data_IF_411410424026
#
_entry.id   IF_411410424026
#
_cell.length_a   1.000
_cell.length_b   1.000
_cell.length_c   1.000
_cell.angle_alpha   90.00
_cell.angle_beta   90.00
_cell.angle_gamma   90.00
#
_symmetry.space_group_name_H-M   'P 1'
#
loop_
_entity.id
_entity.type
_entity.pdbx_description
1 polymer ?
#
# COMPACT_ATOMS: atom_id res chain seq x y z
N UNK A 1 3.06 -7.68 -25.93
CA UNK A 1 3.65 -6.67 -25.24
C UNK A 1 4.22 -6.20 -24.07
N UNK A 2 4.89 -5.85 -23.37
CA UNK A 2 5.32 -5.69 -22.37
C UNK A 2 4.50 -4.54 -21.61
N UNK A 3 3.63 -4.66 -20.73
CA UNK A 3 2.47 -4.24 -20.44
C UNK A 3 3.74 -2.80 -19.69
N UNK A 4 3.78 -1.43 -20.13
CA UNK A 4 4.48 -0.51 -19.71
C UNK A 4 4.12 -0.16 -17.88
N UNK A 5 4.87 0.06 -17.10
CA UNK A 5 4.36 0.62 -15.85
C UNK A 5 3.52 1.49 -15.84
N UNK A 6 2.54 2.02 -15.48
CA UNK A 6 1.72 2.87 -15.79
C UNK A 6 1.55 4.04 -14.44
N UNK A 7 1.97 5.66 -14.76
CA UNK A 7 2.41 5.98 -13.86
C UNK A 7 0.92 6.37 -12.94
N UNK A 8 1.10 6.10 -11.82
CA UNK A 8 0.23 6.94 -10.62
C UNK A 8 0.59 8.29 -10.07
N UNK A 9 -0.67 8.99 -9.60
CA UNK A 9 0.17 10.43 -8.90
C UNK A 9 -1.28 10.03 -8.13
N UNK A 10 -0.96 9.50 -6.96
CA UNK A 10 -1.92 8.99 -5.54
C UNK A 10 -1.49 9.06 -4.50
N UNK A 11 -1.76 10.04 -3.46
CA UNK A 11 -1.07 10.17 -1.77
C UNK A 11 -2.22 9.92 -1.01
N UNK A 12 -2.29 9.19 -0.31
CA UNK A 12 -2.98 8.80 0.69
C UNK A 12 -2.49 8.73 2.33
N UNK A 13 -3.73 9.31 3.46
CA UNK A 13 -2.66 9.14 4.40
C UNK A 13 -3.81 7.86 5.42
N UNK A 14 -2.95 6.97 6.06
CA UNK A 14 -3.94 5.73 6.45
C UNK A 14 -2.62 5.35 7.89
N UNK A 15 -3.73 4.80 9.09
CA UNK A 15 -2.71 4.25 10.05
C UNK A 15 -1.66 2.95 9.88
N UNK A 16 -0.67 2.24 9.95
CA UNK A 16 0.00 1.73 10.06
C UNK A 16 -0.65 0.74 10.78
N UNK A 17 -1.03 -0.52 10.76
CA UNK A 17 -1.78 -1.53 11.51
C UNK A 17 -3.17 -1.84 11.28
N UNK A 18 -3.49 -2.81 9.89
CA UNK A 18 -5.17 -3.21 9.80
C UNK A 18 -5.43 -4.57 10.41
N UNK A 19 -6.55 -4.38 11.52
CA UNK A 19 -7.13 -5.47 12.19
C UNK A 19 -7.66 -6.27 11.14
N UNK A 20 -7.07 -7.48 10.48
CA UNK A 20 -7.96 -8.45 9.93
C UNK A 20 -8.01 -9.60 10.62
N UNK A 21 -9.10 -9.52 10.79
CA UNK A 21 -10.16 -10.95 11.87
C UNK A 21 -9.33 -11.07 13.32
N UNK A 22 -8.91 -9.54 14.09
CA UNK A 22 -8.56 -9.58 15.18
C UNK A 22 -6.63 -10.07 15.22
N UNK A 23 -5.97 -9.71 14.21
CA UNK A 23 -4.89 -10.08 13.85
C UNK A 23 -4.38 -8.33 13.73
N UNK A 24 -3.33 -7.81 14.27
CA UNK A 24 -3.42 -6.68 13.82
C UNK A 24 -1.94 -6.67 12.43
N UNK A 25 -2.10 -6.43 11.81
CA UNK A 25 -1.26 -6.54 10.51
C UNK A 25 -0.57 -5.66 10.24
N UNK A 26 1.13 -6.04 9.74
CA UNK A 26 1.62 -4.81 9.12
C UNK A 26 1.68 -3.62 8.30
N UNK A 27 0.16 -3.77 7.91
CA UNK A 27 -0.53 -3.33 6.92
C UNK A 27 -1.08 -2.00 6.74
N UNK A 28 -1.55 -1.23 5.72
CA UNK A 28 -1.55 -0.07 5.08
C UNK A 28 -3.40 -0.02 4.30
N UNK A 29 -4.25 0.08 4.97
CA UNK A 29 -5.59 0.13 4.25
C UNK A 29 -5.90 1.51 3.36
N UNK A 30 -6.09 1.16 2.57
CA UNK A 30 -6.65 2.03 1.30
C UNK A 30 -7.72 1.91 0.91
N UNK A 31 -8.70 2.59 1.83
CA UNK A 31 -10.31 2.40 1.31
C UNK A 31 -10.30 3.11 -0.45
N UNK A 32 -10.95 2.09 -1.22
CA UNK A 32 -11.51 2.92 -2.56
C UNK A 32 -10.70 2.64 -3.59
N UNK A 33 -9.39 1.99 -2.96
CA UNK A 33 -8.22 1.27 -3.87
C UNK A 33 -8.38 -0.03 -5.18
N UNK A 34 -9.32 -0.42 -4.74
CA UNK A 34 -9.60 -1.45 -5.91
C UNK A 34 -10.70 -0.84 -6.67
N UNK A 35 -11.25 0.58 -6.43
CA UNK A 35 -11.75 0.98 -7.88
C UNK A 35 -10.63 1.67 -8.08
N UNK A 36 -9.43 2.77 -7.39
CA UNK A 36 -8.84 3.22 -7.60
C UNK A 36 -7.76 2.61 -9.13
N UNK A 37 -7.49 1.54 -8.41
CA UNK A 37 -6.95 0.61 -9.69
C UNK A 37 -7.32 -0.46 -10.43
N UNK A 38 -8.78 -0.50 -10.41
CA UNK A 38 -9.72 -1.09 -10.88
C UNK A 38 -9.58 -2.92 -11.54
N UNK A 39 -9.13 -2.95 -9.94
CA UNK A 39 -8.77 -4.56 -9.96
C UNK A 39 -8.78 -4.93 -8.65
N UNK A 40 -9.47 -5.97 -8.18
CA UNK A 40 -9.63 -6.60 -7.17
C UNK A 40 -8.75 -7.50 -6.85
N UNK A 41 -7.45 -7.66 -7.61
CA UNK A 41 -6.27 -8.88 -7.46
C UNK A 41 -5.21 -7.95 -6.70
N UNK A 42 -4.02 -8.67 -6.61
CA UNK A 42 -3.13 -8.16 -5.84
C UNK A 42 -2.11 -7.43 -6.95
N UNK A 43 -1.74 -6.24 -6.78
CA UNK A 43 -0.78 -5.67 -7.56
C UNK A 43 0.03 -4.63 -7.09
N UNK A 44 1.23 -5.19 -8.04
CA UNK A 44 2.67 -4.26 -7.56
C UNK A 44 2.81 -2.81 -7.73
N UNK A 45 3.67 -2.12 -7.29
CA UNK A 45 3.38 -0.82 -7.02
C UNK A 45 5.16 -0.31 -6.50
N UNK A 46 5.04 0.92 -7.22
CA UNK A 46 6.29 1.94 -6.72
C UNK A 46 5.82 3.43 -6.34
N UNK A 47 6.26 3.59 -4.90
CA UNK A 47 5.29 4.93 -4.33
C UNK A 47 6.78 5.19 -3.18
N UNK A 48 5.98 6.32 -2.23
CA UNK A 48 6.70 6.67 -1.33
C UNK A 48 6.19 6.43 -0.07
N UNK A 49 7.04 6.08 1.11
CA UNK A 49 5.90 6.09 2.34
C UNK A 49 6.46 7.03 3.45
N UNK A 50 5.84 8.57 4.23
CA UNK A 50 6.74 8.93 4.97
C UNK A 50 7.80 9.67 4.31
N UNK A 51 7.95 9.54 3.15
CA UNK A 51 9.45 10.11 2.43
C UNK A 51 10.43 9.31 2.38
N UNK A 52 10.02 7.67 2.36
CA UNK A 52 10.81 6.88 2.49
C UNK A 52 10.34 5.94 0.78
N UNK A 53 11.19 6.19 -0.20
CA UNK A 53 11.17 5.49 -1.53
C UNK A 53 11.01 4.18 -1.28
N UNK A 54 9.37 3.51 -1.98
CA UNK A 54 9.40 2.39 -1.77
C UNK A 54 9.37 1.89 -3.17
N UNK A 55 9.68 0.20 -3.46
CA UNK A 55 9.91 -0.31 -4.86
C UNK A 55 8.95 -1.66 -4.84
N UNK A 56 8.54 -1.72 -5.76
CA UNK A 56 7.99 -3.38 -5.65
C UNK A 56 6.89 -3.93 -4.60
N UNK A 57 6.15 -2.86 -4.35
CA UNK A 57 5.62 -2.78 -2.85
C UNK A 57 4.12 -3.96 -3.40
N UNK A 58 3.73 -4.83 -2.77
CA UNK A 58 2.34 -5.77 -2.77
C UNK A 58 1.32 -5.28 -2.42
N UNK A 59 0.25 -4.06 -3.22
CA UNK A 59 -0.82 -4.45 -2.72
C UNK A 59 -2.00 -5.48 -2.65
N UNK A 60 -2.43 -6.07 -1.54
CA UNK A 60 -3.48 -7.05 -1.25
C UNK A 60 -4.82 -7.18 -1.27
N UNK A 61 -6.09 -7.15 -2.02
CA UNK A 61 -7.16 -7.18 -1.68
C UNK A 61 -7.82 -7.70 -0.53
N UNK A 62 -8.31 -6.92 0.25
CA UNK A 62 -8.66 -7.09 1.31
C UNK A 62 -10.26 -8.29 1.34
N UNK A 63 -10.77 -7.85 -0.26
CA UNK A 63 -11.93 -7.99 -0.08
C UNK A 63 -13.44 -7.33 -0.44
N UNK A 64 -13.03 -6.53 0.81
CA UNK A 64 -14.36 -5.67 1.45
C UNK A 64 -14.01 -4.36 0.77
N UNK A 65 -13.54 -4.40 -0.84
CA UNK A 65 -13.30 -3.23 -1.98
C UNK A 65 -12.09 -2.14 -1.23
N UNK A 66 -11.70 -2.51 -0.38
CA UNK A 66 -10.40 -2.17 -0.29
C UNK A 66 -8.86 -2.57 -0.73
N UNK A 67 -8.07 -1.79 -0.71
CA UNK A 67 -6.83 -2.92 -1.01
C UNK A 67 -5.82 -2.35 0.29
N UNK A 68 -4.99 -3.37 1.39
CA UNK A 68 -3.97 -3.47 1.92
C UNK A 68 -2.37 -3.37 1.52
N UNK A 69 -2.04 -2.29 1.91
CA UNK A 69 -0.36 -2.51 1.59
C UNK A 69 0.32 -3.27 2.25
N UNK A 70 1.18 -4.08 2.04
CA UNK A 70 1.87 -5.14 3.62
C UNK A 70 3.46 -3.80 3.22
N UNK A 71 3.48 -3.55 4.52
CA UNK A 71 4.68 -3.02 4.74
C UNK A 71 5.75 -4.07 5.10
N UNK A 72 6.75 -3.81 4.35
CA UNK A 72 7.79 -5.17 4.64
C UNK A 72 9.20 -4.46 6.02
N UNK A 73 9.02 -5.38 6.46
CA UNK A 73 9.89 -4.77 7.92
C UNK A 73 11.35 -3.72 7.66
N UNK A 74 11.52 -4.17 6.88
CA UNK A 74 12.44 -3.13 6.36
C UNK A 74 12.00 -1.79 6.78
N UNK A 75 10.82 -1.59 5.65
CA UNK A 75 10.15 -0.09 5.71
C UNK A 75 10.21 0.54 7.07
N UNK A 76 8.93 -0.51 7.64
CA UNK A 76 8.83 -0.25 9.14
C UNK A 76 10.07 0.44 10.17
N UNK A 77 11.51 -0.59 10.09
CA UNK A 77 12.41 -0.07 10.48
C UNK A 77 12.89 1.39 10.25
N UNK A 78 12.44 1.50 8.76
CA UNK A 78 13.16 3.22 8.18
C UNK A 78 12.12 4.18 8.64
N UNK A 79 10.92 4.02 8.47
CA UNK A 79 9.97 4.80 9.01
C UNK A 79 10.00 5.06 10.85
N UNK A 80 10.42 4.03 11.74
CA UNK A 80 10.49 3.89 12.61
C UNK A 80 9.13 4.35 13.83
N UNK A 81 8.42 3.90 12.93
CA UNK A 81 7.07 3.67 13.58
C UNK A 81 5.99 2.64 13.59
N UNK A 82 5.35 2.14 14.36
CA UNK A 82 4.54 1.19 15.40
C UNK A 82 3.17 1.01 14.67
N UNK A 83 2.42 0.25 14.75
CA UNK A 83 1.21 0.10 14.42
C UNK A 83 0.27 0.94 15.32
N UNK A 84 -0.56 1.53 14.59
CA UNK A 84 -1.20 2.85 14.90
C UNK A 84 -0.87 4.19 14.25
N UNK A 85 0.41 4.35 13.94
CA UNK A 85 0.81 5.52 13.41
C UNK A 85 0.05 6.06 12.03
N UNK A 86 -0.03 7.01 11.64
CA UNK A 86 -0.38 7.50 10.57
C UNK A 86 0.66 7.67 9.80
N UNK A 87 0.80 7.13 8.28
CA UNK A 87 1.61 7.35 7.09
C UNK A 87 1.04 7.64 6.35
N UNK A 88 1.64 8.80 5.58
CA UNK A 88 1.30 8.80 3.92
C UNK A 88 2.12 8.12 2.98
N UNK A 89 1.09 7.37 2.51
CA UNK A 89 1.61 6.91 0.91
C UNK A 89 1.33 7.43 -0.13
N UNK A 90 2.45 7.34 -1.07
CA UNK A 90 2.44 8.03 -2.17
C UNK A 90 2.92 7.04 -2.88
N UNK A 91 1.36 6.79 -4.34
CA UNK A 91 1.98 5.73 -5.27
C UNK A 91 1.73 6.36 -6.53
N UNK A 92 3.80 6.41 -7.21
CA UNK A 92 4.34 7.09 -8.37
C UNK A 92 4.13 5.77 -9.53
N UNK A 93 3.65 5.30 -9.39
CA UNK A 93 4.10 3.55 -10.31
C UNK A 93 3.15 2.42 -9.95
N UNK A 94 2.33 1.79 -10.74
CA UNK A 94 1.95 0.60 -11.10
C UNK A 94 2.68 -0.34 -11.89
N UNK A 95 3.52 -1.64 -11.55
CA UNK A 95 3.90 -2.79 -12.09
C UNK A 95 2.81 -3.70 -12.19
N UNK A 96 2.12 -3.94 -13.64
CA UNK A 96 1.05 -4.77 -13.80
C UNK A 96 2.21 -6.57 -14.61
#
# INVERSE_FOLDING_TARGET
MPDLPQPLDHSFTAPIGVDVKGELWPCVEMPGATEFFGTGKAVRVDGDVDGIPIENVGLMPTGTGGLMLSLNAKLRKRLGKDLGDPVTVTLTRRLT
#
